data_IF_099859007770
#
_entry.id   IF_099859007770
#
_cell.length_a   1.000
_cell.length_b   1.000
_cell.length_c   1.000
_cell.angle_alpha   90.00
_cell.angle_beta   90.00
_cell.angle_gamma   90.00
#
_symmetry.space_group_name_H-M   'P 1'
#
loop_
_entity.id
_entity.type
_entity.pdbx_description
1 polymer ?
#
# COMPACT_ATOMS: atom_id res chain seq x y z
N UNK A 1 14.29 0.28 -6.26
CA UNK A 1 15.06 0.24 -4.75
C UNK A 1 13.74 0.35 -3.72
N UNK A 2 13.87 -0.70 -3.25
CA UNK A 2 13.20 -0.83 -2.35
C UNK A 2 13.73 -0.51 -0.69
N UNK A 3 13.35 0.38 -0.26
CA UNK A 3 13.88 0.56 1.57
C UNK A 3 13.32 0.00 2.36
N UNK A 4 13.95 -1.12 2.85
CA UNK A 4 13.31 -1.75 3.59
C UNK A 4 13.58 -1.07 5.50
N UNK A 5 12.70 -0.39 6.04
CA UNK A 5 12.79 -0.15 7.56
C UNK A 5 12.87 -1.38 8.32
N UNK A 6 13.90 -1.21 9.44
CA UNK A 6 14.12 -2.93 10.45
C UNK A 6 13.57 -2.02 11.55
N UNK A 7 12.98 -2.99 12.61
CA UNK A 7 12.62 -2.24 13.94
C UNK A 7 13.30 -3.17 14.55
N UNK A 8 14.43 -2.79 15.47
CA UNK A 8 14.84 -3.80 16.34
C UNK A 8 14.54 -3.63 18.23
N UNK A 9 14.29 -4.15 18.57
CA UNK A 9 14.12 -3.59 19.98
C UNK A 9 15.10 -4.01 20.65
N UNK A 10 16.19 -3.59 21.19
CA UNK A 10 16.92 -3.71 22.08
C UNK A 10 16.80 -3.10 23.59
N UNK A 11 17.21 -4.15 24.64
CA UNK A 11 17.28 -3.61 25.78
C UNK A 11 18.39 -2.91 26.26
N UNK A 12 18.82 -1.89 26.45
CA UNK A 12 19.64 -0.95 26.05
C UNK A 12 19.46 -0.21 27.79
N UNK A 13 19.63 -0.70 28.61
CA UNK A 13 20.18 -0.11 30.05
C UNK A 13 18.81 0.62 30.45
N UNK A 14 18.17 -0.72 30.69
CA UNK A 14 16.79 -0.95 31.38
C UNK A 14 15.38 0.13 30.58
N UNK A 15 15.58 0.56 29.78
CA UNK A 15 15.00 1.09 28.90
C UNK A 15 14.73 0.41 27.47
N UNK A 16 13.33 -0.17 27.24
CA UNK A 16 13.37 -0.42 25.54
C UNK A 16 13.72 1.00 24.61
N UNK A 17 14.32 0.74 23.96
CA UNK A 17 14.61 1.75 22.30
C UNK A 17 14.77 1.37 21.66
N UNK A 18 13.93 1.55 20.27
CA UNK A 18 13.67 0.95 19.30
C UNK A 18 15.12 1.73 18.29
N UNK A 19 15.55 0.75 18.32
CA UNK A 19 16.62 0.76 17.03
C UNK A 19 16.35 0.72 15.56
N UNK A 20 16.15 1.90 14.81
CA UNK A 20 15.28 1.93 13.79
C UNK A 20 16.32 2.22 12.71
N UNK A 21 16.57 1.25 11.73
CA UNK A 21 17.98 0.65 10.87
C UNK A 21 16.87 0.69 9.14
N UNK A 22 17.63 1.69 8.77
CA UNK A 22 16.96 1.82 7.03
C UNK A 22 18.06 0.61 5.99
N UNK A 23 17.63 0.22 5.71
CA UNK A 23 18.25 -0.63 4.22
C UNK A 23 17.84 -0.72 3.10
N UNK A 24 18.77 -0.91 2.27
CA UNK A 24 18.31 -0.99 0.57
C UNK A 24 18.88 -2.30 0.55
N UNK A 25 17.47 -3.41 -0.27
CA UNK A 25 17.75 -4.33 -1.24
C UNK A 25 18.09 -4.17 -1.84
N UNK A 26 19.39 -4.39 -2.79
CA UNK A 26 19.84 -4.95 -4.18
C UNK A 26 19.92 -6.07 -4.28
N UNK A 27 19.00 -6.47 -5.70
CA UNK A 27 19.00 -7.19 -6.71
C UNK A 27 19.64 -8.73 -5.57
N UNK A 28 18.81 -9.40 -4.93
CA UNK A 28 19.40 -10.48 -4.55
C UNK A 28 19.52 -11.77 -5.77
N UNK A 29 20.42 -12.16 -4.73
CA UNK A 29 20.79 -13.47 -6.19
C UNK A 29 19.84 -14.02 -6.40
N UNK A 30 18.82 -14.91 -5.34
CA UNK A 30 17.91 -15.93 -5.64
C UNK A 30 17.03 -15.91 -6.71
N UNK A 31 16.89 -13.93 -6.73
CA UNK A 31 15.70 -13.42 -7.93
C UNK A 31 16.21 -13.66 -9.33
N UNK A 32 17.47 -14.13 -9.56
CA UNK A 32 18.20 -14.04 -11.11
C UNK A 32 17.92 -15.34 -11.55
N UNK A 33 17.60 -16.55 -11.00
CA UNK A 33 16.87 -17.84 -11.24
C UNK A 33 15.53 -17.59 -11.98
N UNK A 34 14.91 -16.56 -10.84
CA UNK A 34 13.20 -16.11 -11.48
C UNK A 34 13.10 -14.65 -12.51
N UNK A 35 14.32 -15.06 -13.22
CA UNK A 35 14.40 -13.63 -14.23
C UNK A 35 13.22 -13.71 -15.37
N UNK A 36 12.50 -14.39 -15.36
CA UNK A 36 11.46 -14.71 -16.27
C UNK A 36 10.53 -13.29 -15.68
N UNK A 37 9.70 -13.62 -14.60
CA UNK A 37 9.24 -12.51 -13.47
C UNK A 37 9.68 -11.35 -13.86
N UNK A 38 11.27 -11.72 -13.21
CA UNK A 38 11.75 -9.97 -12.92
C UNK A 38 11.78 -9.16 -14.14
N UNK A 39 12.13 -9.81 -15.29
CA UNK A 39 12.16 -9.55 -16.62
C UNK A 39 10.75 -8.46 -17.01
N UNK A 40 9.97 -9.49 -17.20
CA UNK A 40 8.45 -9.16 -17.43
C UNK A 40 8.19 -8.12 -16.59
N UNK A 41 7.87 -8.15 -15.26
CA UNK A 41 7.17 -7.24 -14.23
C UNK A 41 8.03 -6.50 -13.44
N UNK A 42 9.64 -6.48 -13.78
CA UNK A 42 10.27 -5.56 -13.17
C UNK A 42 10.43 -5.91 -11.90
N UNK A 43 11.30 -5.05 -11.03
CA UNK A 43 12.18 -5.62 -10.06
C UNK A 43 11.36 -5.17 -8.77
N UNK A 44 11.21 -4.27 -9.00
CA UNK A 44 10.18 -3.70 -6.83
C UNK A 44 8.66 -4.55 -7.12
N UNK A 45 7.84 -5.76 -8.67
CA UNK A 45 6.72 -5.92 -8.24
C UNK A 45 7.16 -7.46 -8.00
N UNK A 46 8.90 -8.01 -8.73
CA UNK A 46 8.90 -9.32 -8.26
C UNK A 46 9.35 -9.41 -6.58
N UNK A 47 10.11 -8.38 -6.09
CA UNK A 47 10.92 -8.83 -4.91
C UNK A 47 9.75 -8.67 -4.09
N UNK A 48 8.50 -8.14 -4.10
CA UNK A 48 7.55 -8.40 -2.92
C UNK A 48 6.91 -9.34 -3.08
N UNK A 49 6.59 -9.95 -3.81
CA UNK A 49 6.00 -11.64 -3.77
C UNK A 49 7.13 -12.35 -3.21
N UNK A 50 8.48 -12.53 -3.07
CA UNK A 50 9.44 -13.17 -2.33
C UNK A 50 10.01 -12.73 -1.00
N UNK A 51 9.49 -12.06 -0.76
CA UNK A 51 10.21 -11.64 0.75
C UNK A 51 10.72 -12.81 1.88
N UNK A 52 9.45 -13.34 1.64
CA UNK A 52 9.72 -14.32 2.46
C UNK A 52 10.88 -15.58 2.33
N UNK A 53 11.53 -15.25 1.12
CA UNK A 53 12.97 -16.23 0.47
C UNK A 53 13.93 -14.81 0.92
N UNK A 54 13.49 -13.89 0.66
CA UNK A 54 14.89 -12.74 0.25
C UNK A 54 15.40 -11.83 1.79
N UNK A 55 14.10 -12.37 2.49
CA UNK A 55 14.53 -11.61 3.97
C UNK A 55 14.63 -13.32 4.60
N UNK A 56 15.70 -14.31 4.46
CA UNK A 56 15.08 -15.26 5.74
C UNK A 56 15.69 -15.03 7.39
N UNK A 57 16.54 -13.70 7.39
CA UNK A 57 16.42 -13.66 8.64
C UNK A 57 15.28 -12.59 9.52
N UNK A 58 14.49 -12.17 8.84
CA UNK A 58 13.58 -11.82 9.38
C UNK A 58 11.84 -12.91 9.54
N UNK A 59 11.35 -12.80 10.36
CA UNK A 59 10.04 -13.38 10.63
C UNK A 59 8.62 -12.96 10.33
N UNK A 60 8.88 -11.65 10.37
CA UNK A 60 7.99 -10.75 10.13
C UNK A 60 7.93 -9.33 9.94
N UNK A 61 7.53 -9.20 8.95
CA UNK A 61 7.22 -7.67 8.03
C UNK A 61 6.28 -7.26 7.80
N UNK A 62 6.05 -5.87 7.58
CA UNK A 62 5.12 -4.91 7.24
C UNK A 62 5.21 -4.64 5.75
N UNK A 63 4.69 -4.60 5.40
CA UNK A 63 4.85 -4.22 3.71
C UNK A 63 3.54 -3.13 3.53
N UNK A 64 4.16 -1.63 3.00
CA UNK A 64 3.35 -0.73 2.93
C UNK A 64 4.35 -0.49 1.29
N UNK A 65 2.88 -0.12 0.68
CA UNK A 65 3.28 0.57 -0.81
C UNK A 65 3.60 2.54 0.02
N UNK A 66 4.32 2.42 -1.19
CA UNK A 66 5.12 3.88 -1.51
C UNK A 66 4.31 5.35 -1.38
N UNK A 67 2.91 4.71 -1.80
CA UNK A 67 1.56 5.86 -1.81
C UNK A 67 0.48 5.59 -0.75
N UNK A 68 1.20 4.95 0.29
CA UNK A 68 0.69 4.90 1.54
C UNK A 68 0.74 6.00 2.53
N UNK A 69 -0.28 6.44 2.88
CA UNK A 69 0.01 7.70 3.96
C UNK A 69 -0.32 6.89 5.68
N UNK A 70 0.68 6.61 6.00
CA UNK A 70 0.17 6.02 8.15
C UNK A 70 -0.59 7.50 8.91
N UNK A 71 -1.78 7.14 8.90
CA UNK A 71 -3.00 8.45 9.59
C UNK A 71 -2.60 8.25 11.05
N UNK A 72 -2.34 6.88 11.79
CA UNK A 72 -2.38 5.64 12.91
C UNK A 72 -1.07 5.78 12.93
N UNK A 73 -0.80 5.53 14.47
CA UNK A 73 1.09 4.79 15.01
C UNK A 73 1.07 3.56 14.32
N UNK A 74 2.39 3.68 13.53
CA UNK A 74 2.76 2.17 12.68
C UNK A 74 2.23 0.98 13.57
N UNK A 75 2.80 1.30 14.93
CA UNK A 75 2.61 0.47 16.43
C UNK A 75 1.53 -0.65 15.97
N UNK A 76 0.59 0.34 15.85
CA UNK A 76 -0.95 -0.19 15.78
C UNK A 76 -0.82 -1.23 14.65
N UNK A 77 -0.06 -1.17 13.53
CA UNK A 77 -0.24 -2.24 12.58
C UNK A 77 0.22 -3.59 12.99
N UNK A 78 1.63 -3.51 13.65
CA UNK A 78 2.12 -4.31 14.65
C UNK A 78 1.58 -5.00 15.12
N UNK A 79 0.08 -4.85 16.04
CA UNK A 79 -0.42 -5.36 16.89
C UNK A 79 -1.64 -6.11 16.34
N UNK A 80 -1.73 -6.47 14.78
CA UNK A 80 -2.44 -7.05 14.07
C UNK A 80 -2.08 -8.74 14.39
N UNK A 81 -0.79 -8.87 14.71
CA UNK A 81 0.07 -10.10 14.24
C UNK A 81 -0.43 -11.04 15.78
N UNK A 82 -0.77 -10.43 16.60
CA UNK A 82 -1.24 -10.56 18.01
C UNK A 82 -2.40 -11.71 17.96
N UNK A 83 -3.16 -10.62 16.69
CA UNK A 83 -4.81 -11.33 16.51
C UNK A 83 -5.09 -12.45 15.40
N UNK A 84 -3.61 -12.96 14.87
CA UNK A 84 -3.34 -13.78 14.03
C UNK A 84 -3.50 -15.07 14.28
N UNK A 85 -4.14 -16.14 13.52
CA UNK A 85 -4.06 -17.78 14.39
C UNK A 85 -2.76 -18.40 13.65
N UNK A 86 -2.88 -19.46 13.97
CA UNK A 86 -1.59 -20.37 13.35
C UNK A 86 -1.81 -20.56 12.17
N UNK A 87 -2.64 -20.67 11.02
CA UNK A 87 -2.20 -20.58 9.92
C UNK A 87 -2.19 -18.97 8.86
N UNK A 88 -2.81 -18.44 9.62
CA UNK A 88 -2.60 -17.05 9.24
C UNK A 88 -1.48 -16.74 9.12
N UNK A 89 -0.79 -16.02 7.57
CA UNK A 89 0.66 -15.57 6.78
C UNK A 89 0.05 -13.89 6.67
N UNK A 90 -0.82 -13.84 6.29
CA UNK A 90 -1.06 -12.40 5.96
C UNK A 90 -2.19 -11.29 6.22
N UNK A 91 -2.32 -10.88 6.21
CA UNK A 91 -3.62 -9.80 6.87
C UNK A 91 -3.75 -8.80 5.56
N UNK A 92 -5.02 -8.98 5.35
CA UNK A 92 -5.65 -8.29 4.11
C UNK A 92 -6.55 -7.18 3.95
N UNK A 93 -6.89 -6.43 3.25
CA UNK A 93 -8.00 -5.42 3.25
C UNK A 93 -8.53 -5.89 1.52
N UNK A 94 -9.51 -6.05 1.73
CA UNK A 94 -10.71 -6.32 0.57
C UNK A 94 -10.44 -5.30 -0.25
N UNK A 95 -10.59 -4.96 -1.83
CA UNK A 95 -10.36 -4.39 -2.40
C UNK A 95 -11.77 -3.54 -2.49
N UNK A 96 -11.76 -2.12 -2.60
CA UNK A 96 -12.72 -1.20 -2.02
C UNK A 96 -13.45 -0.98 -0.83
N UNK A 97 -12.74 -2.01 0.47
CA UNK A 97 -13.25 -2.61 1.82
C UNK A 97 -14.12 -3.47 1.57
N UNK A 98 -14.48 -4.29 0.13
CA UNK A 98 -15.71 -5.05 0.47
C UNK A 98 -16.96 -4.30 0.04
N UNK A 99 -16.75 -2.81 -0.33
CA UNK A 99 -18.12 -2.74 -0.48
C UNK A 99 -19.15 -2.56 -0.87
N UNK A 100 -20.78 -3.48 -0.85
CA UNK A 100 -21.74 -4.15 -1.95
C UNK A 100 -21.59 -3.25 -3.12
N UNK A 101 -21.98 -1.26 -2.89
CA UNK A 101 -22.48 -0.41 -4.05
C UNK A 101 -21.00 -0.57 -4.70
N UNK A 102 -20.30 -0.94 -4.78
CA UNK A 102 -18.96 -0.61 -5.56
C UNK A 102 -18.51 -2.02 -6.17
N UNK A 103 -19.18 -1.89 -7.63
CA UNK A 103 -18.71 -2.66 -8.33
C UNK A 103 -17.10 -3.11 -8.62
N UNK A 104 -16.98 -4.11 -8.20
CA UNK A 104 -15.54 -4.75 -7.66
C UNK A 104 -14.82 -5.27 -9.75
N UNK A 105 -13.67 -4.43 -9.62
CA UNK A 105 -12.45 -5.14 -10.62
C UNK A 105 -12.37 -6.31 -11.25
N UNK A 106 -12.14 -6.79 -10.18
CA UNK A 106 -11.91 -7.98 -10.40
C UNK A 106 -13.01 -9.01 -11.14
N UNK A 107 -14.18 -8.97 -10.18
CA UNK A 107 -15.26 -9.29 -10.98
C UNK A 107 -15.51 -9.11 -12.21
N UNK A 108 -14.66 -8.10 -13.12
CA UNK A 108 -15.45 -7.65 -14.57
C UNK A 108 -14.08 -7.68 -15.84
N UNK A 109 -13.30 -7.11 -14.85
CA UNK A 109 -12.04 -7.47 -16.27
C UNK A 109 -10.55 -8.56 -16.03
N UNK A 110 -10.80 -8.86 -14.81
CA UNK A 110 -9.67 -9.86 -14.29
C UNK A 110 -10.44 -11.42 -14.47
N UNK A 111 -9.41 -12.47 -14.82
CA UNK A 111 -10.12 -13.52 -15.65
C UNK A 111 -9.38 -14.85 -14.68
N UNK A 112 -8.72 -14.28 -13.58
CA UNK A 112 -7.79 -14.62 -12.34
C UNK A 112 -8.79 -15.37 -11.68
N UNK A 113 -8.29 -16.12 -10.45
CA UNK A 113 -9.22 -16.20 -9.55
C UNK A 113 -8.90 -15.17 -8.46
N UNK A 114 -9.97 -14.92 -7.60
CA UNK A 114 -10.05 -13.84 -6.54
C UNK A 114 -10.24 -14.10 -5.24
N UNK A 115 -10.00 -13.84 -3.92
CA UNK A 115 -10.85 -13.62 -3.10
C UNK A 115 -12.02 -13.17 -2.70
N UNK A 116 -13.12 -14.22 -2.57
CA UNK A 116 -14.67 -13.46 -2.35
C UNK A 116 -15.36 -12.41 -3.41
N UNK A 117 -15.98 -11.26 -2.91
CA UNK A 117 -16.57 -10.78 -4.09
C UNK A 117 -15.81 -9.63 -5.06
N UNK A 118 -14.90 -9.11 -4.22
CA UNK A 118 -14.31 -7.68 -4.68
C UNK A 118 -12.90 -8.23 -5.00
N UNK A 119 -11.96 -9.21 -4.54
CA UNK A 119 -10.48 -9.32 -4.72
C UNK A 119 -10.00 -8.43 -3.11
N UNK A 120 -8.32 -8.84 -3.09
CA UNK A 120 -7.92 -8.10 -1.65
C UNK A 120 -6.79 -6.86 -2.27
N UNK A 121 -6.68 -6.20 -1.65
CA UNK A 121 -5.93 -4.65 -2.08
C UNK A 121 -4.14 -5.10 -1.13
N UNK A 122 -3.17 -5.13 -2.22
CA UNK A 122 -2.03 -5.70 -1.39
C UNK A 122 -1.51 -4.20 -1.27
N UNK A 123 -1.85 -3.04 -1.06
CA UNK A 123 -0.97 -2.08 -0.64
C UNK A 123 -0.59 -2.01 0.78
N UNK A 124 -1.48 -2.69 1.60
CA UNK A 124 -0.71 -2.81 3.06
C UNK A 124 -1.08 -4.13 3.60
N UNK A 125 0.13 -4.60 4.18
CA UNK A 125 0.26 -6.51 4.48
C UNK A 125 1.09 -6.73 5.52
N UNK A 126 0.62 -7.07 6.58
CA UNK A 126 1.21 -7.28 8.16
C UNK A 126 2.11 -8.67 7.68
N UNK A 127 3.34 -9.19 6.97
CA UNK A 127 3.30 -10.61 6.74
C UNK A 127 4.33 -11.23 7.58
N UNK A 128 3.80 -12.46 7.97
CA UNK A 128 4.59 -13.45 8.18
C UNK A 128 5.28 -14.14 7.71
N UNK A 129 6.69 -14.12 7.50
CA UNK A 129 7.63 -14.68 6.53
C UNK A 129 7.91 -15.94 7.04
N UNK A 130 7.95 -16.25 8.07
CA UNK A 130 7.89 -17.91 8.67
C UNK A 130 6.82 -18.65 8.04
N UNK A 131 5.61 -18.56 8.80
CA UNK A 131 4.68 -18.69 8.28
C UNK A 131 4.70 -18.93 6.57
N UNK A 132 4.56 -17.94 6.01
CA UNK A 132 4.65 -18.19 4.27
C UNK A 132 5.94 -19.28 3.70
N UNK A 133 7.41 -19.23 4.76
CA UNK A 133 8.06 -19.76 3.79
C UNK A 133 7.57 -21.79 4.37
N UNK A 134 6.91 -21.84 5.64
CA UNK A 134 6.51 -23.40 5.89
C UNK A 134 5.23 -23.23 4.56
N UNK A 135 4.86 -22.68 4.50
CA UNK A 135 3.35 -22.56 3.79
C UNK A 135 3.90 -22.86 2.27
N UNK A 136 4.99 -22.77 1.68
CA UNK A 136 5.19 -22.74 0.24
C UNK A 136 4.98 -21.73 -0.31
N UNK A 137 5.16 -20.50 0.14
CA UNK A 137 4.15 -19.09 -0.40
C UNK A 137 5.16 -19.05 -1.94
N UNK A 138 6.19 -18.74 -2.32
CA UNK A 138 7.22 -18.83 -3.70
C UNK A 138 6.97 -20.03 -4.46
N UNK A 139 6.74 -21.48 -4.60
CA UNK A 139 6.27 -22.36 -4.90
C UNK A 139 4.84 -21.82 -5.46
N UNK A 140 3.81 -22.30 -4.42
CA UNK A 140 2.39 -21.63 -5.35
C UNK A 140 2.46 -20.09 -6.11
N UNK A 141 3.20 -18.99 -5.43
CA UNK A 141 3.40 -18.29 -6.65
C UNK A 141 4.09 -18.48 -8.25
N UNK A 142 4.84 -19.30 -8.14
CA UNK A 142 5.66 -19.49 -9.41
C UNK A 142 4.84 -20.66 -10.32
N UNK A 143 3.85 -21.58 -9.65
CA UNK A 143 2.87 -22.36 -10.13
C UNK A 143 1.94 -21.54 -10.79
N UNK A 144 1.19 -20.16 -10.63
CA UNK A 144 0.02 -19.72 -10.35
C UNK A 144 0.44 -18.76 -11.61
N UNK A 145 1.46 -18.79 -11.69
CA UNK A 145 3.08 -18.05 -12.65
C UNK A 145 2.65 -18.65 -13.82
N UNK A 146 2.73 -19.73 -14.04
CA UNK A 146 2.56 -20.69 -15.40
C UNK A 146 1.55 -20.91 -16.03
N UNK A 147 0.41 -21.15 -14.72
CA UNK A 147 -1.04 -21.05 -15.07
C UNK A 147 -1.56 -19.81 -15.60
N UNK A 148 -1.17 -18.81 -14.98
CA UNK A 148 -1.86 -17.62 -15.36
C UNK A 148 -1.30 -16.54 -16.01
N UNK A 149 -0.07 -16.57 -16.41
CA UNK A 149 1.25 -15.42 -17.00
C UNK A 149 0.15 -14.67 -18.04
N UNK A 150 -0.77 -15.13 -18.69
CA UNK A 150 -1.27 -14.12 -19.94
C UNK A 150 -2.53 -13.21 -19.52
N UNK A 151 -2.66 -13.61 -18.39
CA UNK A 151 -4.43 -13.27 -17.71
C UNK A 151 -3.95 -12.23 -16.99
N UNK A 152 -2.33 -12.00 -15.95
CA UNK A 152 -2.11 -11.24 -14.75
C UNK A 152 -2.16 -9.69 -15.34
N UNK A 153 -2.93 -8.69 -14.98
CA UNK A 153 -3.03 -7.03 -14.99
C UNK A 153 -2.44 -6.33 -13.54
N UNK A 154 -2.56 -7.09 -12.74
CA UNK A 154 -1.80 -6.37 -11.36
C UNK A 154 -1.14 -7.54 -10.57
N UNK A 155 0.04 -7.82 -11.00
CA UNK A 155 0.43 -8.95 -11.12
C UNK A 155 0.76 -9.52 -9.41
N UNK A 156 1.60 -8.39 -8.79
CA UNK A 156 1.49 -8.81 -6.89
C UNK A 156 0.43 -8.94 -6.60
N UNK A 157 -0.47 -7.42 -6.71
CA UNK A 157 -2.02 -8.35 -6.17
C UNK A 157 -2.98 -9.59 -6.90
N UNK A 158 -2.56 -9.99 -7.69
CA UNK A 158 -3.40 -10.89 -8.72
C UNK A 158 -2.72 -12.25 -8.18
N UNK A 159 -1.18 -12.64 -7.94
CA UNK A 159 -0.89 -13.81 -6.78
C UNK A 159 -1.30 -13.51 -5.64
N UNK A 160 -1.27 -12.34 -4.76
CA UNK A 160 -1.89 -12.75 -3.63
C UNK A 160 -3.54 -13.38 -3.97
N UNK A 161 -4.59 -12.53 -4.63
CA UNK A 161 -5.95 -13.06 -4.70
C UNK A 161 -5.80 -14.73 -5.32
N UNK A 162 -4.89 -14.87 -6.14
CA UNK A 162 -4.74 -16.36 -6.91
C UNK A 162 -4.45 -17.22 -5.65
N UNK A 163 -3.72 -17.05 -4.66
CA UNK A 163 -2.88 -17.94 -3.80
C UNK A 163 -4.28 -17.89 -2.66
N UNK A 164 -4.14 -17.03 -2.26
CA UNK A 164 -5.29 -16.84 -1.23
C UNK A 164 -6.67 -17.46 -1.31
N UNK A 165 -7.21 -17.64 -2.98
CA UNK A 165 -8.49 -18.16 -3.30
C UNK A 165 -8.71 -19.34 -3.14
N UNK A 166 -7.53 -20.17 -3.26
CA UNK A 166 -7.37 -21.77 -3.27
C UNK A 166 -7.13 -21.69 -1.79
N UNK A 167 -6.61 -21.20 -0.84
CA UNK A 167 -5.79 -21.26 0.76
C UNK A 167 -6.36 -20.17 1.64
N UNK A 168 -7.90 -19.91 1.70
CA UNK A 168 -8.70 -18.91 2.64
C UNK A 168 -8.00 -18.77 4.06
N UNK A 169 -7.70 -19.87 4.37
CA UNK A 169 -7.05 -19.96 6.07
C UNK A 169 -5.72 -19.12 6.05
N UNK A 170 -5.00 -18.95 5.04
CA UNK A 170 -3.43 -18.45 4.59
C UNK A 170 -3.71 -16.74 5.25
N UNK A 171 -5.03 -16.77 4.93
CA UNK A 171 -4.79 -14.68 5.60
C UNK A 171 -6.13 -14.64 6.86
N UNK A 172 -5.88 -13.30 7.21
CA UNK A 172 -6.46 -12.33 8.31
C UNK A 172 -7.57 -11.02 6.92
N UNK A 173 -8.76 -11.12 7.58
CA UNK A 173 -9.45 -10.06 6.80
C UNK A 173 -9.05 -9.14 7.70
N UNK A 174 -8.90 -7.67 7.30
CA UNK A 174 -8.57 -6.57 7.69
C UNK A 174 -9.89 -5.30 7.54
N UNK A 175 -10.32 -4.70 8.53
CA UNK A 175 -11.48 -3.61 8.62
C UNK A 175 -10.60 -3.02 7.35
N UNK A 176 -11.63 -2.21 6.47
CA UNK A 176 -11.33 -1.03 5.21
C UNK A 176 -10.38 0.06 5.94
N UNK A 177 -10.38 0.35 7.08
CA UNK A 177 -9.58 1.33 7.45
C UNK A 177 -8.08 1.08 7.63
N UNK A 178 -7.65 -0.17 7.30
CA UNK A 178 -6.09 -0.43 7.29
C UNK A 178 -5.63 -0.51 5.94
N UNK A 179 -6.31 -0.38 4.82
CA UNK A 179 -5.81 0.06 3.43
C UNK A 179 -6.79 0.97 3.03
N UNK A 180 -7.12 2.14 3.54
CA UNK A 180 -8.46 2.87 3.21
C UNK A 180 -7.84 3.66 1.52
N UNK A 181 -8.72 3.43 0.72
CA UNK A 181 -8.71 3.79 -0.77
C UNK A 181 -10.15 4.78 -1.02
N UNK A 182 -9.40 5.98 -0.97
CA UNK A 182 -10.67 7.86 -1.48
C UNK A 182 -10.55 6.90 -2.90
N UNK A 183 -11.60 6.18 -3.33
CA UNK A 183 -11.92 5.58 -4.70
C UNK A 183 -13.63 6.50 -4.81
N UNK A 184 -13.51 7.45 -5.33
CA UNK A 184 -14.64 7.30 -6.84
C UNK A 184 -14.61 6.18 -7.29
N UNK A 185 -15.75 5.01 -7.01
CA UNK A 185 -15.41 4.23 -7.88
C UNK A 185 -16.90 4.69 -8.73
N UNK A 186 -16.63 5.02 -10.04
CA UNK A 186 -17.29 5.83 -10.95
C UNK A 186 -18.65 4.58 -11.70
N UNK A 187 -18.37 3.72 -10.74
CA UNK A 187 -19.43 2.23 -11.01
C UNK A 187 -20.53 1.64 -10.04
N UNK A 188 -20.46 2.50 -9.01
CA UNK A 188 -21.20 2.32 -8.07
C UNK A 188 -23.38 2.22 -9.28
N UNK A 189 -23.61 1.49 -8.73
CA UNK A 189 -24.63 1.17 -9.53
C UNK A 189 -25.64 2.57 -9.95
N UNK A 190 -26.12 3.10 -10.47
CA UNK A 190 -27.22 4.59 -10.72
C UNK A 190 -26.34 5.61 -9.93
N UNK A 191 -25.76 6.71 -10.29
CA UNK A 191 -26.05 8.00 -10.44
C UNK A 191 -24.51 8.56 -9.32
N UNK A 192 -23.86 9.75 -9.60
CA UNK A 192 -23.03 10.73 -8.99
C UNK A 192 -22.42 10.07 -7.99
N UNK A 193 -20.57 9.69 -7.81
CA UNK A 193 -20.39 10.19 -6.82
C UNK A 193 -20.85 10.28 -4.99
N UNK A 194 -21.19 8.99 -4.90
CA UNK A 194 -21.70 9.05 -3.27
C UNK A 194 -20.44 9.26 -2.88
N UNK A 195 -20.33 10.33 -1.53
CA UNK A 195 -19.23 10.36 -0.87
C UNK A 195 -18.96 9.30 0.24
N UNK A 196 -18.17 8.62 0.30
CA UNK A 196 -18.10 7.40 0.69
C UNK A 196 -16.94 7.32 1.63
N UNK A 197 -16.77 8.47 2.53
CA UNK A 197 -16.62 8.41 3.27
C UNK A 197 -17.71 8.54 4.47
N UNK A 198 -18.05 7.63 5.50
CA UNK A 198 -19.12 7.90 6.97
C UNK A 198 -17.99 8.58 7.42
N UNK A 199 -18.42 9.80 8.12
CA UNK A 199 -18.48 10.79 9.37
C UNK A 199 -18.32 9.62 10.48
N UNK A 200 -18.36 8.41 10.73
CA UNK A 200 -17.31 8.14 11.63
C UNK A 200 -16.56 6.95 11.39
N UNK A 201 -15.49 6.96 9.96
CA UNK A 201 -14.84 5.81 9.39
C UNK A 201 -13.13 6.73 9.53
N UNK A 202 -12.61 6.60 10.48
CA UNK A 202 -11.36 7.26 10.65
C UNK A 202 -10.29 6.47 9.84
N UNK A 203 -9.77 6.74 8.78
CA UNK A 203 -8.84 6.19 8.10
C UNK A 203 -7.43 6.18 9.01
N UNK A 204 -7.23 4.91 9.03
CA UNK A 204 -5.66 4.20 9.85
C UNK A 204 -4.70 4.45 8.70
N UNK A 205 -4.47 3.89 7.47
CA UNK A 205 -3.40 3.84 6.54
C UNK A 205 -4.56 4.68 5.40
N UNK A 206 -4.12 5.17 4.44
CA UNK A 206 -4.57 5.98 3.53
C UNK A 206 -3.85 5.53 2.21
N UNK A 207 -4.14 4.82 1.30
CA UNK A 207 -3.90 4.30 0.22
C UNK A 207 -4.10 5.08 -0.98
N UNK A 208 -3.40 6.07 -2.01
CA UNK A 208 -3.34 6.62 -3.23
C UNK A 208 -3.83 5.69 -4.09
N UNK A 209 -3.75 6.23 -5.35
CA UNK A 209 -3.40 5.24 -6.68
C UNK A 209 -2.63 6.26 -7.59
N UNK A 210 -1.74 5.60 -7.36
CA UNK A 210 0.11 5.37 -7.99
C UNK A 210 -0.27 6.14 -9.54
N UNK A 211 -1.42 6.18 -10.26
CA UNK A 211 -1.73 6.71 -11.54
C UNK A 211 -1.62 8.59 -11.66
N UNK A 212 -0.96 9.24 -12.52
CA UNK A 212 -0.49 10.44 -12.69
C UNK A 212 -1.89 11.14 -12.09
N UNK A 213 -1.38 12.57 -11.39
CA UNK A 213 -2.18 13.12 -10.60
C UNK A 213 -2.80 14.28 -11.45
N UNK A 214 -3.02 14.58 -12.74
CA UNK A 214 -3.46 15.46 -13.66
C UNK A 214 -4.89 14.96 -13.81
N UNK A 215 -5.59 13.94 -13.64
CA UNK A 215 -6.98 13.78 -13.64
C UNK A 215 -8.19 14.43 -12.88
N UNK A 216 -8.73 14.76 -13.67
CA UNK A 216 -10.05 15.41 -12.61
C UNK A 216 -10.24 14.00 -11.39
N UNK A 217 -10.50 12.82 -11.33
CA UNK A 217 -10.63 12.03 -10.85
C UNK A 217 -10.01 11.58 -9.47
N UNK A 218 -8.68 12.68 -9.39
CA UNK A 218 -7.46 12.42 -8.33
C UNK A 218 -7.23 13.53 -7.52
N UNK A 219 -8.09 14.40 -7.50
CA UNK A 219 -8.27 15.78 -6.35
C UNK A 219 -8.58 15.28 -5.20
N UNK A 220 -8.55 14.45 -4.74
CA UNK A 220 -8.93 13.74 -3.68
C UNK A 220 -7.35 13.24 -3.21
N UNK A 221 -6.53 12.81 -3.42
CA UNK A 221 -5.13 12.98 -3.60
C UNK A 221 -3.94 14.37 -3.55
N UNK A 222 -4.62 15.48 -4.05
CA UNK A 222 -4.06 16.38 -4.02
C UNK A 222 -3.50 17.16 -2.92
N UNK A 223 -4.33 17.37 -1.79
CA UNK A 223 -3.79 17.79 -0.74
C UNK A 223 -2.24 17.23 -0.39
N UNK A 224 -2.45 15.38 -0.33
CA UNK A 224 -1.39 14.66 -0.36
C UNK A 224 -0.53 14.70 -0.81
N UNK A 225 -0.27 15.11 -2.28
CA UNK A 225 1.03 15.94 -2.99
C UNK A 225 1.14 16.71 -2.10
N UNK A 226 0.19 18.07 -2.04
CA UNK A 226 0.86 19.01 -1.35
C UNK A 226 1.32 19.60 -0.02
N UNK A 227 0.81 18.45 0.82
CA UNK A 227 1.53 18.60 1.96
C UNK A 227 2.50 18.06 2.17
N UNK A 228 2.91 16.35 1.13
CA UNK A 228 4.17 15.98 0.77
C UNK A 228 5.03 16.90 0.46
N UNK A 229 5.13 17.95 -0.78
CA UNK A 229 6.04 18.92 -1.54
C UNK A 229 6.36 20.11 -0.16
N UNK A 230 5.60 20.37 0.87
CA UNK A 230 5.71 21.33 1.70
C UNK A 230 6.84 20.68 3.20
N UNK A 231 6.84 19.39 3.35
CA UNK A 231 7.65 18.13 4.21
C UNK A 231 9.38 18.59 3.45
N UNK A 232 9.74 19.33 4.69
CA UNK A 232 11.37 18.86 4.52
C UNK A 232 11.51 17.63 5.14
N UNK A 233 11.73 16.77 4.00
CA UNK A 233 11.77 15.43 4.91
C UNK A 233 13.18 15.22 5.20
N UNK A 234 14.27 15.84 4.58
CA UNK A 234 16.11 15.78 5.18
C UNK A 234 16.10 16.06 6.39
N UNK A 235 14.78 17.41 6.73
CA UNK A 235 15.00 17.84 8.38
C UNK A 235 14.36 16.65 9.18
N UNK A 236 13.82 15.81 9.09
CA UNK A 236 12.86 15.32 9.90
C UNK A 236 11.88 16.04 10.66
N UNK A 237 10.46 16.31 9.87
CA UNK A 237 9.77 17.42 10.32
C UNK A 237 9.05 16.57 11.28
N UNK A 238 9.63 17.52 12.71
CA UNK A 238 9.17 16.76 14.10
C UNK A 238 7.29 16.87 14.46
N UNK A 239 6.72 17.08 13.38
CA UNK A 239 5.33 17.70 13.51
C UNK A 239 4.56 17.51 12.26
N UNK A 240 4.80 16.27 11.53
CA UNK A 240 4.60 15.60 10.62
C UNK A 240 3.11 15.44 11.03
N UNK A 241 2.40 15.03 12.12
CA UNK A 241 1.11 15.44 12.64
C UNK A 241 0.22 16.26 12.24
N UNK A 242 0.72 17.31 12.76
CA UNK A 242 0.47 18.86 12.20
C UNK A 242 -0.01 19.60 10.88
N UNK A 243 1.16 18.57 10.18
CA UNK A 243 1.44 19.77 9.22
C UNK A 243 0.82 18.80 8.23
N UNK A 244 0.53 17.44 8.39
CA UNK A 244 0.48 16.89 6.93
C UNK A 244 -0.61 16.02 7.46
N UNK A 245 -0.62 15.02 8.33
CA UNK A 245 -2.02 14.27 9.16
C UNK A 245 -3.43 15.38 8.83
N UNK A 246 -3.47 16.06 10.11
CA UNK A 246 -4.02 16.93 10.58
C UNK A 246 -4.95 17.76 8.96
N UNK A 247 -4.34 18.22 8.27
CA UNK A 247 -5.36 18.66 6.99
C UNK A 247 -5.74 18.28 5.98
N UNK A 248 -5.13 17.05 6.25
CA UNK A 248 -5.73 15.57 5.20
C UNK A 248 -6.84 15.60 5.79
N UNK A 249 -6.80 15.21 7.00
CA UNK A 249 -8.05 14.63 7.90
C UNK A 249 -9.22 15.57 7.77
N UNK A 250 -9.04 16.71 8.00
CA UNK A 250 -9.94 17.94 7.58
C UNK A 250 -10.67 18.33 6.45
N UNK A 251 -9.92 17.75 5.46
CA UNK A 251 -10.35 17.97 4.12
C UNK A 251 -11.06 16.47 3.41
N UNK A 252 -11.11 15.40 4.11
CA UNK A 252 -11.38 14.21 3.86
C UNK A 252 -12.39 14.52 4.63
N UNK A 253 -13.61 14.96 5.94
CA UNK A 253 -14.71 15.52 6.30
C UNK A 253 -15.15 16.29 5.38
N UNK A 254 -14.84 16.84 4.22
CA UNK A 254 -15.80 17.60 3.98
C UNK A 254 -16.12 17.12 2.62
N UNK A 255 -17.60 17.58 1.72
CA UNK A 255 -17.85 17.11 0.77
C UNK A 255 -16.76 17.42 -0.42
N UNK A 256 -17.35 16.54 -1.60
CA UNK A 256 -16.84 15.89 -2.68
C UNK A 256 -16.44 17.71 -3.48
N UNK A 257 -17.34 17.83 -3.38
CA UNK A 257 -17.21 19.22 -4.23
C UNK A 257 -16.12 20.38 -3.72
N UNK A 258 -16.63 20.70 -2.40
CA UNK A 258 -15.63 20.97 -1.37
C UNK A 258 -14.25 20.85 -1.21
N UNK A 259 -13.65 19.85 -1.41
CA UNK A 259 -12.84 19.03 -1.05
C UNK A 259 -12.25 19.38 -2.88
N UNK A 260 -12.48 19.61 -3.76
CA UNK A 260 -12.00 19.91 -5.09
C UNK A 260 -11.68 21.39 -4.79
N UNK A 261 -12.89 22.41 -4.68
CA UNK A 261 -12.49 23.63 -4.88
C UNK A 261 -10.97 24.14 -3.96
N UNK A 262 -11.19 23.72 -2.87
CA UNK A 262 -9.96 23.77 -1.70
C UNK A 262 -8.53 22.91 -2.29
N UNK A 263 -8.53 21.65 -3.01
CA UNK A 263 -7.57 21.31 -4.23
C UNK A 263 -6.85 22.24 -5.01
N UNK A 264 -7.61 22.58 -5.62
CA UNK A 264 -7.64 23.50 -6.98
C UNK A 264 -6.85 25.30 -6.52
N UNK A 265 -7.12 25.42 -5.19
CA UNK A 265 -6.99 26.80 -4.72
C UNK A 265 -5.72 26.35 -3.76
N UNK A 266 -5.01 24.94 -3.79
CA UNK A 266 -3.80 24.92 -3.18
C UNK A 266 -2.86 24.49 -4.40
N UNK A 267 -3.21 24.14 -5.66
CA UNK A 267 -2.49 23.67 -6.54
C UNK A 267 -2.11 25.12 -7.18
N UNK A 268 -3.17 26.23 -7.57
CA UNK A 268 -2.55 27.18 -7.68
C UNK A 268 -1.22 27.92 -6.90
N UNK A 269 -1.30 27.66 -5.63
CA UNK A 269 -0.54 28.32 -4.63
C UNK A 269 0.37 27.13 -4.53
N UNK A 270 0.96 26.07 -5.02
CA UNK A 270 2.38 25.59 -5.00
C UNK A 270 3.00 25.81 -6.63
N UNK A 271 1.71 25.93 -7.56
CA UNK A 271 2.43 26.31 -8.68
C UNK A 271 2.99 27.72 -8.45
N UNK A 272 2.70 28.83 -8.05
CA UNK A 272 3.09 30.03 -7.55
C UNK A 272 4.48 29.88 -6.76
N UNK A 273 4.33 28.91 -5.86
CA UNK A 273 5.56 28.73 -4.90
C UNK A 273 6.47 28.31 -5.07
N UNK A 274 6.86 27.71 -6.41
CA UNK A 274 7.91 26.50 -7.15
C UNK A 274 8.66 27.86 -7.88
N UNK A 275 9.87 28.41 -6.94
CA UNK A 275 10.86 28.79 -7.06
C UNK A 275 11.25 27.73 -8.77
N UNK A 276 12.03 28.62 -9.71
CA UNK A 276 12.81 27.66 -10.62
C UNK A 276 14.05 26.98 -10.42
N UNK A 277 13.70 25.77 -10.26
CA UNK A 277 14.97 25.28 -9.73
C UNK A 277 16.09 25.32 -10.31
N UNK A 278 17.43 25.81 -10.10
CA UNK A 278 18.84 26.11 -11.15
C UNK A 278 18.54 24.69 -11.76
N UNK A 279 18.94 24.92 -12.65
CA UNK A 279 19.07 24.55 -14.51
C UNK A 279 20.10 22.99 -14.32
N UNK A 280 20.91 23.20 -13.54
CA UNK A 280 22.36 22.24 -13.93
C UNK A 280 22.44 21.26 -12.29
N UNK A 281 21.87 20.46 -12.00
CA UNK A 281 21.84 19.23 -11.26
C UNK A 281 21.26 18.52 -11.85
N UNK A 282 22.14 17.70 -12.49
CA UNK A 282 21.47 16.62 -12.96
C UNK A 282 21.45 15.19 -11.72
N UNK A 283 21.26 14.71 -11.50
CA UNK A 283 20.76 13.64 -10.17
C UNK A 283 20.58 13.01 -10.97
N UNK A 284 21.47 11.53 -11.57
CA UNK A 284 21.00 10.32 -11.93
C UNK A 284 20.33 9.59 -11.19
N UNK A 285 19.12 9.17 -11.29
CA UNK A 285 18.73 8.21 -10.45
C UNK A 285 18.22 7.13 -11.46
#
# INVERSE_FOLDING_TARGET
LLGLVTWHQRLCSGSLMPLLRSEWLSNPEYLKEKRTMWHSFGPCVTLRLFFASVLPELDVIIYIDTDVFAVSPIEKVWEIFKSMNGTQFMAVVAEAGGHPDILPWYGRVFRTPYVGASGLNDGVIPMNLNRMRRFGWADKVLAAYEKYESDLKLIDQDFVNIVLHDHPEGFMSLPHEWNFRNGLYPHAKGSRVKEFVPPNVTAKMLHDDSSNPRGDSKLYYYPFHAAIQKLDIEQGSKDYRRQIVEPVMELMKLPFRAQRHQCTALDENLLRSRRPRPKNQITNF
#
